data_IF_651672395958
#
_entry.id   IF_651672395958
#
_cell.length_a   1.000
_cell.length_b   1.000
_cell.length_c   1.000
_cell.angle_alpha   90.00
_cell.angle_beta   90.00
_cell.angle_gamma   90.00
#
_symmetry.space_group_name_H-M   'P 1'
#
loop_
_entity.id
_entity.type
_entity.pdbx_description
1 polymer ?
#
# COMPACT_ATOMS: atom_id res chain seq x y z
N UNK A 1 -31.68 -7.62 -72.73
CA UNK A 1 -31.23 -8.73 -71.98
C UNK A 1 -30.87 -8.26 -70.59
N UNK A 2 -31.73 -8.40 -69.29
CA UNK A 2 -31.22 -7.78 -68.01
C UNK A 2 -30.12 -8.99 -67.69
N UNK A 3 -28.59 -8.52 -67.25
CA UNK A 3 -27.88 -9.39 -66.45
C UNK A 3 -28.24 -9.44 -64.82
N UNK A 4 -28.65 -10.67 -64.50
CA UNK A 4 -28.52 -10.83 -63.31
C UNK A 4 -27.35 -11.27 -62.25
N UNK A 5 -27.72 -9.82 -61.27
CA UNK A 5 -26.05 -10.50 -60.43
C UNK A 5 -26.56 -11.26 -58.80
N UNK A 6 -25.88 -12.33 -59.20
CA UNK A 6 -25.47 -13.08 -58.37
C UNK A 6 -25.36 -12.68 -57.42
N UNK A 7 -26.13 -12.71 -55.83
CA UNK A 7 -25.00 -12.25 -54.55
C UNK A 7 -24.22 -13.78 -54.45
N UNK A 8 -22.84 -13.37 -53.19
CA UNK A 8 -22.17 -14.74 -53.15
C UNK A 8 -22.70 -15.29 -51.94
N UNK A 9 -23.21 -16.66 -51.62
CA UNK A 9 -23.47 -17.36 -50.23
C UNK A 9 -22.31 -16.81 -49.38
N UNK A 10 -23.18 -17.06 -48.31
CA UNK A 10 -22.28 -16.21 -46.95
C UNK A 10 -21.31 -17.75 -46.47
N UNK A 11 -19.99 -17.32 -46.35
CA UNK A 11 -19.32 -18.70 -45.86
C UNK A 11 -19.56 -19.28 -44.56
N UNK A 12 -19.52 -20.72 -44.74
CA UNK A 12 -20.04 -21.23 -43.33
C UNK A 12 -19.04 -21.14 -41.99
N UNK A 13 -20.28 -20.75 -40.67
CA UNK A 13 -20.21 -20.06 -39.92
C UNK A 13 -18.76 -20.93 -38.86
N UNK A 14 -18.15 -20.20 -38.60
CA UNK A 14 -17.11 -20.91 -37.55
C UNK A 14 -18.04 -20.68 -36.40
N UNK A 15 -18.30 -21.87 -35.60
CA UNK A 15 -19.15 -22.06 -34.45
C UNK A 15 -18.61 -21.01 -33.52
N UNK A 16 -19.66 -20.45 -32.32
CA UNK A 16 -18.84 -19.39 -31.53
C UNK A 16 -18.42 -20.43 -30.22
N UNK A 17 -17.10 -20.41 -30.06
CA UNK A 17 -16.51 -20.93 -29.27
C UNK A 17 -16.52 -20.25 -28.16
N UNK A 18 -17.55 -21.42 -27.31
CA UNK A 18 -18.06 -20.63 -25.89
C UNK A 18 -17.36 -19.91 -24.73
N UNK A 19 -17.32 -18.89 -25.13
CA UNK A 19 -16.64 -17.82 -24.05
C UNK A 19 -17.28 -18.35 -22.48
N UNK A 20 -17.14 -19.21 -22.06
CA UNK A 20 -17.25 -19.61 -20.14
C UNK A 20 -16.98 -17.64 -19.86
N UNK A 21 -18.11 -17.03 -19.04
CA UNK A 21 -17.90 -16.19 -18.48
C UNK A 21 -17.32 -16.00 -17.80
N UNK A 22 -16.26 -15.44 -17.39
CA UNK A 22 -15.75 -15.27 -15.78
C UNK A 22 -17.12 -15.23 -14.45
N UNK A 23 -16.70 -16.00 -13.15
CA UNK A 23 -17.37 -15.91 -11.85
C UNK A 23 -17.25 -14.66 -12.33
N UNK A 24 -18.67 -14.13 -11.62
CA UNK A 24 -19.36 -12.63 -11.47
C UNK A 24 -18.06 -12.17 -9.78
N UNK A 25 -17.50 -11.46 -9.91
CA UNK A 25 -16.37 -10.72 -9.01
C UNK A 25 -17.20 -10.39 -7.80
N UNK A 26 -17.07 -10.51 -6.66
CA UNK A 26 -17.46 -10.39 -5.74
C UNK A 26 -18.27 -8.55 -5.54
N UNK A 27 -18.92 -8.72 -4.31
CA UNK A 27 -19.13 -7.21 -5.00
C UNK A 27 -18.65 -6.20 -4.62
N UNK A 28 -17.93 -6.18 -3.43
CA UNK A 28 -16.98 -5.45 -2.83
C UNK A 28 -15.92 -5.11 -4.04
N UNK A 29 -15.04 -6.25 -4.69
CA UNK A 29 -14.43 -6.07 -5.60
C UNK A 29 -15.01 -4.99 -6.73
N UNK A 30 -16.09 -5.29 -7.20
CA UNK A 30 -16.54 -4.13 -8.51
C UNK A 30 -16.51 -3.11 -8.17
N UNK A 31 -16.84 -2.60 -6.32
CA UNK A 31 -16.63 -1.35 -6.19
C UNK A 31 -15.32 -0.27 -6.26
N UNK A 32 -14.01 -1.33 -6.69
CA UNK A 32 -13.16 -1.00 -5.91
C UNK A 32 -12.13 -0.12 -7.07
N UNK A 33 -12.88 0.21 -8.68
CA UNK A 33 -11.58 0.79 -9.79
C UNK A 33 -12.02 2.17 -10.35
N UNK A 34 -12.84 1.94 -10.71
CA UNK A 34 -13.76 3.08 -11.20
C UNK A 34 -14.35 5.15 -10.29
N UNK A 35 -14.93 4.37 -9.22
CA UNK A 35 -15.71 5.59 -8.63
C UNK A 35 -14.75 5.52 -7.36
N UNK A 36 -13.62 5.57 -7.14
CA UNK A 36 -12.72 5.73 -6.17
C UNK A 36 -11.90 7.56 -6.32
N UNK A 37 -13.32 8.05 -6.39
CA UNK A 37 -13.00 9.53 -6.26
C UNK A 37 -12.42 10.46 -5.84
N UNK A 38 -11.96 11.01 -5.20
CA UNK A 38 -11.85 12.68 -4.40
C UNK A 38 -12.61 13.27 -3.54
N UNK A 39 -13.22 12.44 -3.58
CA UNK A 39 -14.91 13.28 -2.20
C UNK A 39 -14.33 12.81 -0.71
N UNK A 40 -13.87 11.98 -0.11
CA UNK A 40 -13.14 11.85 0.72
C UNK A 40 -11.77 12.75 1.76
N UNK A 41 -11.27 13.40 0.81
CA UNK A 41 -10.25 14.35 0.97
C UNK A 41 -10.48 15.97 1.99
N UNK A 42 -11.88 16.13 1.48
CA UNK A 42 -12.91 16.99 1.97
C UNK A 42 -12.75 16.46 3.31
N UNK A 43 -13.56 15.55 3.88
CA UNK A 43 -14.15 15.06 4.62
C UNK A 43 -13.25 14.56 6.40
N UNK A 44 -12.12 13.91 5.08
CA UNK A 44 -10.78 13.46 6.14
C UNK A 44 -10.00 14.81 7.21
N UNK A 45 -10.26 15.76 5.87
CA UNK A 45 -9.42 17.09 6.69
C UNK A 45 -9.91 17.74 7.45
N UNK A 46 -11.48 17.36 7.93
CA UNK A 46 -12.49 17.68 8.96
C UNK A 46 -12.48 17.15 9.92
N UNK A 47 -11.80 15.78 10.43
CA UNK A 47 -11.68 14.80 10.99
C UNK A 47 -10.40 14.66 11.83
N UNK A 48 -9.74 15.07 11.18
CA UNK A 48 -7.93 15.23 12.06
C UNK A 48 -8.18 16.64 12.96
N UNK A 49 -7.40 16.51 14.53
CA UNK A 49 -7.20 16.78 15.18
C UNK A 49 -6.24 18.36 15.18
N UNK A 50 -6.81 19.08 15.51
CA UNK A 50 -6.14 20.79 14.90
C UNK A 50 -4.25 20.47 15.49
N UNK A 51 -4.10 19.87 16.80
CA UNK A 51 -2.59 19.27 16.84
C UNK A 51 -2.00 18.80 16.26
N UNK A 52 -2.77 17.64 15.72
CA UNK A 52 -2.43 16.87 14.49
C UNK A 52 -1.56 17.98 12.90
N UNK A 53 -2.02 18.46 12.77
CA UNK A 53 -2.57 19.37 11.92
C UNK A 53 -1.32 20.21 12.12
N UNK A 54 -1.22 20.86 13.16
CA UNK A 54 0.01 22.12 13.66
C UNK A 54 0.86 21.03 13.67
N UNK A 55 1.30 20.04 14.14
CA UNK A 55 2.50 19.24 14.12
C UNK A 55 2.65 18.97 13.01
N UNK A 56 1.86 18.60 11.64
CA UNK A 56 2.71 18.03 10.28
C UNK A 56 3.19 19.38 9.87
N UNK A 57 3.20 20.67 10.30
CA UNK A 57 3.66 22.00 9.37
C UNK A 57 4.95 22.18 10.21
N UNK A 58 5.51 21.64 11.58
CA UNK A 58 6.82 21.56 12.14
C UNK A 58 7.52 20.40 11.78
N UNK A 59 9.25 20.69 11.26
CA UNK A 59 9.65 19.66 10.82
C UNK A 59 9.99 18.88 12.15
N UNK A 60 10.11 19.15 13.43
CA UNK A 60 10.41 18.47 14.49
C UNK A 60 9.25 17.49 14.86
N UNK A 61 7.95 18.09 14.91
CA UNK A 61 6.73 17.43 15.00
C UNK A 61 6.27 16.71 14.30
N UNK A 62 6.78 16.91 13.25
CA UNK A 62 6.37 16.22 11.87
C UNK A 62 7.07 14.90 11.35
N UNK A 63 8.27 14.80 12.52
CA UNK A 63 9.42 13.68 12.51
C UNK A 63 8.29 12.92 13.79
N UNK A 64 7.93 13.66 14.56
CA UNK A 64 7.08 13.17 15.88
C UNK A 64 6.05 12.36 15.59
N UNK A 65 5.03 13.03 14.59
CA UNK A 65 4.15 12.62 13.65
C UNK A 65 4.71 10.90 13.35
N UNK A 66 5.31 10.79 12.63
CA UNK A 66 5.99 10.12 11.46
C UNK A 66 6.16 8.48 12.56
N UNK A 67 7.21 9.05 13.50
CA UNK A 67 7.47 8.03 14.43
C UNK A 67 6.20 7.64 15.52
N UNK A 68 5.04 8.13 15.80
CA UNK A 68 4.06 8.38 16.29
C UNK A 68 2.97 6.93 15.38
N UNK A 69 3.17 7.32 14.23
CA UNK A 69 2.51 6.36 13.16
C UNK A 69 2.83 4.89 13.28
N UNK A 70 4.08 4.34 13.73
CA UNK A 70 4.43 3.17 14.13
C UNK A 70 4.90 2.52 15.30
N UNK A 71 4.68 3.47 16.06
CA UNK A 71 5.04 2.61 17.49
C UNK A 71 3.52 1.62 17.90
N UNK A 72 4.22 1.07 18.75
CA UNK A 72 3.60 -0.23 19.20
C UNK A 72 1.97 -0.21 20.58
N UNK A 73 1.17 -0.75 19.91
CA UNK A 73 0.15 -0.36 21.24
C UNK A 73 0.70 -0.88 22.57
N UNK A 74 1.06 -1.41 22.96
CA UNK A 74 1.56 -1.99 24.23
C UNK A 74 2.71 -1.35 24.99
N UNK A 75 2.20 -0.90 25.88
CA UNK A 75 3.15 0.43 26.50
C UNK A 75 5.07 -0.13 26.77
N UNK A 76 5.00 -1.04 27.05
CA UNK A 76 6.56 -1.54 27.57
C UNK A 76 7.20 -1.78 26.17
N UNK A 77 6.89 -2.47 25.00
CA UNK A 77 7.51 -2.44 23.59
C UNK A 77 7.37 -0.67 23.41
N UNK A 78 6.31 0.17 23.19
CA UNK A 78 6.66 1.58 22.74
C UNK A 78 7.40 2.23 23.57
N UNK A 79 7.73 2.13 24.87
CA UNK A 79 8.83 2.92 25.82
C UNK A 79 10.41 2.00 24.77
N UNK A 80 10.75 1.11 24.63
CA UNK A 80 11.57 0.36 23.52
C UNK A 80 11.87 1.22 22.81
N UNK A 81 10.65 1.17 22.00
CA UNK A 81 10.77 2.13 20.75
C UNK A 81 11.18 3.10 20.93
N UNK A 82 10.83 3.92 21.48
CA UNK A 82 11.01 5.37 21.68
C UNK A 82 12.32 5.22 22.19
N UNK A 83 12.75 4.57 23.04
CA UNK A 83 14.79 4.60 23.44
C UNK A 83 15.74 4.72 22.30
N UNK A 84 14.99 3.32 21.49
CA UNK A 84 15.92 2.95 20.49
C UNK A 84 15.82 4.80 19.37
N UNK A 85 14.62 5.01 19.37
CA UNK A 85 14.69 6.18 18.25
C UNK A 85 14.93 7.40 19.26
N UNK A 86 15.54 7.22 20.21
CA UNK A 86 16.45 8.55 21.00
C UNK A 86 17.57 9.22 20.45
N UNK A 87 18.91 8.13 20.31
CA UNK A 87 19.77 7.89 19.74
C UNK A 87 19.94 8.69 18.58
N UNK A 88 18.69 8.45 17.49
CA UNK A 88 19.01 8.46 15.87
C UNK A 88 18.15 10.24 15.39
N UNK A 89 17.14 10.12 16.06
CA UNK A 89 16.36 11.03 15.50
C UNK A 89 16.49 12.48 16.70
N UNK A 90 16.56 11.93 18.29
CA UNK A 90 16.81 13.31 18.87
C UNK A 90 16.03 13.18 19.87
N UNK A 91 15.97 13.40 21.40
CA UNK A 91 14.89 13.21 22.84
C UNK A 91 13.97 14.31 22.17
N UNK A 92 13.56 15.53 21.45
CA UNK A 92 12.71 16.63 21.22
C UNK A 92 11.52 15.49 19.93
N UNK A 93 12.06 15.10 19.05
CA UNK A 93 11.51 13.90 18.27
C UNK A 93 10.37 13.14 19.15
N UNK A 94 11.19 12.27 20.48
CA UNK A 94 10.75 11.07 20.82
C UNK A 94 9.67 11.76 21.69
N UNK A 95 9.69 12.81 22.46
CA UNK A 95 9.10 13.47 23.20
C UNK A 95 7.56 14.24 22.59
N UNK A 96 8.24 14.33 21.37
CA UNK A 96 7.03 14.77 20.38
C UNK A 96 5.84 13.39 19.97
N UNK A 97 6.47 12.62 19.79
CA UNK A 97 5.92 11.17 19.13
C UNK A 97 5.03 10.95 20.10
N UNK A 98 5.59 10.95 21.66
CA UNK A 98 4.70 9.80 22.69
C UNK A 98 3.55 10.76 22.96
N UNK A 99 3.45 12.25 22.87
CA UNK A 99 3.14 13.09 23.35
C UNK A 99 1.66 13.41 22.30
N UNK A 100 1.81 12.99 20.58
CA UNK A 100 1.05 12.80 19.68
C UNK A 100 0.10 11.59 19.50
N UNK A 101 0.91 10.20 19.78
CA UNK A 101 0.40 8.91 20.02
C UNK A 101 -0.97 8.64 20.39
N UNK A 102 -1.02 9.61 21.45
CA UNK A 102 -2.71 8.96 21.65
C UNK A 102 -3.66 10.00 20.60
N UNK A 103 -3.33 10.37 20.43
CA UNK A 103 -4.04 11.00 19.18
C UNK A 103 -4.34 10.65 17.75
N UNK A 104 -3.05 10.25 17.52
CA UNK A 104 -3.17 9.11 16.64
C UNK A 104 -3.65 7.91 16.58
N UNK A 105 -4.23 7.15 17.55
CA UNK A 105 -4.62 6.47 17.93
C UNK A 105 -6.04 6.16 18.26
N UNK A 106 -7.10 7.49 18.22
CA UNK A 106 -7.99 7.87 18.18
C UNK A 106 -8.65 8.46 17.02
N UNK A 107 -7.37 8.18 15.76
CA UNK A 107 -7.99 8.66 14.31
C UNK A 107 -8.23 7.52 13.64
N UNK A 108 -9.69 7.32 13.12
CA UNK A 108 -10.24 6.59 12.10
C UNK A 108 -9.10 5.84 11.04
N UNK A 109 -9.44 4.35 10.91
CA UNK A 109 -9.25 3.80 10.45
C UNK A 109 -8.74 4.27 8.96
N UNK A 110 -6.93 3.70 8.51
CA UNK A 110 -6.82 4.47 7.48
C UNK A 110 -6.51 6.01 7.13
N UNK A 111 -6.01 6.71 8.73
CA UNK A 111 -5.46 7.42 8.71
C UNK A 111 -3.84 7.93 8.47
N UNK A 112 -3.54 6.98 8.64
CA UNK A 112 -1.55 6.55 8.52
C UNK A 112 -0.64 7.64 7.50
N UNK A 113 -2.12 7.00 6.47
CA UNK A 113 -1.06 7.62 5.09
C UNK A 113 -1.65 8.85 4.83
N UNK A 114 -2.65 9.29 5.14
CA UNK A 114 -2.85 10.90 4.50
C UNK A 114 -2.29 11.49 5.84
N UNK A 115 -2.19 11.34 7.11
CA UNK A 115 -0.97 12.15 8.02
C UNK A 115 0.33 12.07 7.71
N UNK A 116 0.87 10.86 7.16
CA UNK A 116 2.45 10.89 6.83
C UNK A 116 2.16 12.12 5.46
N UNK A 117 1.23 12.03 4.87
CA UNK A 117 1.25 12.77 3.65
C UNK A 117 1.13 14.17 3.84
N UNK A 118 0.31 14.76 4.94
CA UNK A 118 0.35 16.44 5.60
C UNK A 118 1.75 16.24 6.57
N UNK A 119 2.68 15.73 6.56
CA UNK A 119 4.15 15.56 6.97
C UNK A 119 5.27 15.93 6.19
N UNK A 120 4.79 15.39 4.78
CA UNK A 120 5.70 15.69 3.92
C UNK A 120 6.57 17.31 3.63
N UNK A 121 5.49 18.14 3.40
CA UNK A 121 5.86 19.23 3.06
C UNK A 121 7.08 19.79 4.37
N UNK A 122 7.10 19.69 5.59
CA UNK A 122 7.83 19.97 6.67
C UNK A 122 8.83 19.37 6.44
N UNK A 123 8.66 17.57 6.32
CA UNK A 123 9.83 16.76 6.35
C UNK A 123 10.86 17.23 4.94
N UNK A 124 10.62 17.58 4.09
CA UNK A 124 11.53 18.36 3.31
C UNK A 124 12.58 19.28 3.59
N UNK A 125 11.47 20.24 4.58
CA UNK A 125 13.10 21.15 5.36
C UNK A 125 14.18 20.54 5.99
N UNK A 126 13.83 19.26 6.31
CA UNK A 126 15.20 18.44 6.79
C UNK A 126 16.33 18.54 6.16
N UNK A 127 17.68 18.89 6.29
CA UNK A 127 19.03 18.77 5.92
C UNK A 127 19.03 16.96 5.68
N UNK A 128 19.87 16.86 4.31
CA UNK A 128 20.54 15.31 4.06
C UNK A 128 20.67 14.31 5.47
N UNK A 129 21.44 15.04 6.45
CA UNK A 129 22.02 14.37 7.27
C UNK A 129 20.89 14.07 8.38
N UNK A 130 20.14 14.95 8.60
CA UNK A 130 18.84 14.62 9.22
C UNK A 130 18.17 13.97 9.32
N UNK A 131 17.50 14.17 7.62
CA UNK A 131 16.69 12.74 7.36
C UNK A 131 16.81 11.51 7.02
N UNK A 132 18.48 11.05 7.07
CA UNK A 132 19.00 9.99 6.74
C UNK A 132 19.04 9.10 8.15
N UNK A 133 19.41 10.17 9.33
CA UNK A 133 19.09 9.96 10.85
C UNK A 133 17.59 9.70 11.14
N UNK A 134 16.38 9.98 10.68
CA UNK A 134 15.57 9.74 10.85
C UNK A 134 14.87 8.50 10.17
N UNK A 135 15.27 8.37 8.88
CA UNK A 135 15.14 7.17 8.38
C UNK A 135 15.52 6.04 9.35
N UNK A 136 16.58 6.33 9.69
CA UNK A 136 17.66 5.14 10.35
C UNK A 136 16.68 4.80 11.66
N UNK A 137 15.79 5.19 12.05
CA UNK A 137 15.36 5.78 13.08
C UNK A 137 14.35 4.85 13.21
N UNK A 138 13.22 5.27 12.34
CA UNK A 138 12.24 4.56 11.99
C UNK A 138 12.32 3.05 11.64
N UNK A 139 13.62 2.59 10.47
CA UNK A 139 14.10 1.51 10.38
C UNK A 139 14.20 0.66 11.52
N UNK A 140 15.12 1.22 12.54
CA UNK A 140 15.59 0.37 13.72
C UNK A 140 14.57 0.43 14.45
N UNK A 141 13.60 1.16 14.55
CA UNK A 141 12.09 1.35 15.37
C UNK A 141 10.67 -0.21 15.08
N UNK A 142 10.80 -0.11 13.88
CA UNK A 142 10.30 -1.22 12.97
C UNK A 142 10.35 -2.22 12.76
N UNK A 143 11.99 -2.53 13.35
CA UNK A 143 12.30 -4.18 13.28
C UNK A 143 11.52 -5.08 14.13
N UNK A 144 11.32 -4.20 15.41
CA UNK A 144 10.40 -5.44 16.73
C UNK A 144 8.84 -4.93 16.20
N UNK A 145 8.29 -4.44 15.13
CA UNK A 145 7.01 -4.61 15.03
C UNK A 145 6.60 -5.92 14.01
N UNK A 146 5.28 -6.14 14.82
CA UNK A 146 4.40 -7.20 14.49
C UNK A 146 4.06 -6.46 12.93
N UNK A 147 4.29 -5.03 12.64
CA UNK A 147 3.76 -4.46 11.57
C UNK A 147 4.87 -3.93 10.55
N UNK A 148 5.98 -4.69 10.32
CA UNK A 148 6.67 -4.93 9.56
C UNK A 148 6.51 -4.77 8.37
N UNK A 149 5.68 -4.66 7.65
CA UNK A 149 5.09 -3.95 6.54
C UNK A 149 4.73 -2.67 6.29
N UNK A 150 3.93 -2.21 7.04
CA UNK A 150 3.78 -0.99 7.67
C UNK A 150 4.96 -0.02 7.03
N UNK A 151 5.64 -0.37 8.44
CA UNK A 151 7.01 0.35 8.60
C UNK A 151 7.96 0.52 7.08
N UNK A 152 7.41 -0.56 6.57
CA UNK A 152 8.09 -0.95 5.53
C UNK A 152 7.31 0.30 4.33
N UNK A 153 6.38 0.21 3.58
CA UNK A 153 5.63 0.95 3.36
C UNK A 153 5.82 2.45 3.80
N UNK A 154 5.47 2.87 4.92
CA UNK A 154 5.76 4.33 5.69
C UNK A 154 7.42 4.64 4.85
N UNK A 155 8.87 3.65 4.90
CA UNK A 155 9.53 4.12 4.42
C UNK A 155 9.75 4.05 2.74
N UNK A 156 8.96 3.17 2.24
CA UNK A 156 9.09 3.85 0.88
C UNK A 156 7.97 4.63 0.01
N UNK A 157 6.94 5.27 1.13
CA UNK A 157 6.09 6.61 0.92
C UNK A 157 6.98 7.80 1.11
N UNK A 158 8.59 8.03 1.86
CA UNK A 158 8.96 8.78 2.62
C UNK A 158 10.24 8.99 1.48
N UNK A 159 10.31 7.90 1.17
CA UNK A 159 11.48 7.97 0.01
C UNK A 159 10.71 8.10 -1.70
N UNK A 160 9.74 7.71 -1.91
CA UNK A 160 9.07 8.34 -3.11
C UNK A 160 8.68 10.14 -3.13
N UNK A 161 8.28 10.40 -1.64
CA UNK A 161 7.78 12.00 -1.74
C UNK A 161 9.29 12.99 -1.10
N UNK A 162 10.53 12.18 -0.91
CA UNK A 162 11.93 13.36 -0.23
C UNK A 162 12.68 13.02 -0.81
N UNK A 163 13.08 11.95 -1.93
CA UNK A 163 14.31 11.67 -2.62
C UNK A 163 14.12 12.66 -4.29
N UNK A 164 14.78 13.34 -4.09
CA UNK A 164 14.95 13.65 -5.90
C UNK A 164 14.81 12.47 -6.57
N UNK A 165 13.85 13.40 -7.61
CA UNK A 165 13.03 12.03 -8.87
C UNK A 165 14.38 11.84 -9.90
N UNK A 166 15.32 12.07 -9.25
CA UNK A 166 16.73 11.41 -10.47
C UNK A 166 17.47 10.34 -9.56
N UNK A 167 17.28 9.83 -8.54
CA UNK A 167 17.74 8.81 -7.95
C UNK A 167 17.15 7.34 -7.93
N UNK A 168 16.61 6.91 -9.50
CA UNK A 168 16.70 5.60 -9.59
C UNK A 168 17.95 4.99 -10.07
N UNK A 169 18.51 4.07 -8.81
CA UNK A 169 19.33 3.57 -9.30
C UNK A 169 18.77 1.96 -10.18
N UNK A 170 19.88 1.70 -10.99
CA UNK A 170 19.32 0.51 -11.48
C UNK A 170 18.33 -0.08 -11.17
N UNK A 171 17.33 -0.68 -12.10
CA UNK A 171 15.90 -1.43 -11.30
C UNK A 171 16.71 -2.84 -10.61
N UNK A 172 16.11 -3.41 -10.09
CA UNK A 172 16.47 -4.43 -9.30
C UNK A 172 16.35 -5.46 -9.98
N UNK A 173 16.94 -6.69 -9.96
CA UNK A 173 17.23 -7.87 -10.86
C UNK A 173 15.77 -8.98 -10.81
N UNK A 174 14.81 -8.30 -9.89
CA UNK A 174 13.69 -9.05 -9.54
C UNK A 174 12.97 -8.97 -10.57
N UNK A 175 12.49 -10.39 -11.21
CA UNK A 175 11.64 -10.34 -11.95
C UNK A 175 9.90 -10.01 -12.01
N UNK A 176 9.31 -9.18 -13.01
CA UNK A 176 8.25 -8.44 -12.51
C UNK A 176 7.06 -9.45 -11.73
N UNK A 177 7.13 -10.70 -12.16
CA UNK A 177 5.66 -11.68 -11.62
C UNK A 177 6.56 -12.41 -10.49
N UNK A 178 7.57 -12.54 -10.05
CA UNK A 178 8.29 -12.62 -8.63
C UNK A 178 8.15 -11.60 -7.82
N UNK A 179 8.19 -10.34 -8.21
CA UNK A 179 7.71 -9.13 -7.83
C UNK A 179 6.47 -8.93 -7.23
N UNK A 180 5.30 -9.06 -7.90
CA UNK A 180 4.01 -9.41 -7.65
C UNK A 180 3.39 -10.77 -6.91
N UNK A 181 3.97 -11.39 -6.76
CA UNK A 181 3.50 -12.60 -6.07
C UNK A 181 4.37 -12.10 -4.60
N UNK A 182 5.59 -11.63 -4.41
CA UNK A 182 6.36 -10.91 -3.24
C UNK A 182 4.73 -10.35 -2.26
N UNK A 183 5.12 -9.11 -3.08
CA UNK A 183 4.08 -8.28 -2.77
C UNK A 183 3.04 -8.49 -2.08
N UNK A 184 2.06 -9.17 -2.96
CA UNK A 184 0.90 -9.89 -2.99
C UNK A 184 0.39 -11.02 -1.62
N UNK A 185 1.94 -11.85 -1.64
CA UNK A 185 1.85 -12.93 -0.68
C UNK A 185 2.29 -12.05 0.97
N UNK A 186 2.73 -10.69 0.81
CA UNK A 186 2.85 -9.94 1.91
C UNK A 186 2.09 -9.57 2.36
N UNK A 187 1.19 -8.94 1.63
CA UNK A 187 -0.13 -8.41 1.60
C UNK A 187 -1.39 -8.96 2.10
N UNK A 188 -1.27 -10.12 1.83
CA UNK A 188 -2.20 -11.13 1.99
C UNK A 188 -2.13 -11.55 3.74
N UNK A 189 -0.84 -12.34 3.72
CA UNK A 189 -0.48 -12.41 5.09
C UNK A 189 -0.57 -11.37 6.30
N UNK A 190 -0.96 -9.86 6.23
CA UNK A 190 -1.34 -9.23 7.18
C UNK A 190 -3.25 -9.28 7.54
N UNK A 191 -3.59 -9.99 6.89
CA UNK A 191 -4.96 -10.70 7.01
C UNK A 191 -5.03 -11.63 8.45
N UNK A 192 -6.38 -11.45 8.74
CA UNK A 192 -6.11 -12.33 10.29
C UNK A 192 -6.44 -13.74 9.98
N UNK A 193 -6.96 -13.95 8.86
CA UNK A 193 -7.75 -15.20 7.98
C UNK A 193 -6.42 -16.32 8.19
N UNK A 194 -7.24 -17.49 8.00
CA UNK A 194 -6.72 -18.87 8.30
C UNK A 194 -5.73 -19.05 6.79
N UNK A 195 -5.39 -20.21 7.29
CA UNK A 195 -3.85 -19.81 6.12
C UNK A 195 -4.15 -20.73 4.36
N UNK A 196 -5.89 -20.98 5.12
CA UNK A 196 -6.54 -21.55 3.92
C UNK A 196 -7.30 -20.29 2.76
N UNK A 197 -7.59 -19.49 3.76
CA UNK A 197 -8.48 -18.55 3.21
C UNK A 197 -7.66 -16.72 3.09
N UNK A 198 -6.30 -17.23 3.12
CA UNK A 198 -4.39 -16.37 2.32
C UNK A 198 -4.90 -17.00 1.62
N UNK A 199 -4.58 -18.24 1.41
CA UNK A 199 -4.33 -19.12 -0.05
C UNK A 199 -5.38 -18.70 -1.13
N UNK A 200 -6.78 -18.59 -0.72
CA UNK A 200 -8.03 -18.77 -1.12
C UNK A 200 -7.82 -16.78 -2.10
N UNK A 201 -7.54 -16.03 -1.27
CA UNK A 201 -7.36 -14.52 -1.36
C UNK A 201 -6.15 -14.39 -2.23
N UNK A 202 -4.96 -15.19 -2.04
CA UNK A 202 -4.26 -15.18 -2.43
C UNK A 202 -3.79 -15.01 -4.07
N UNK A 203 -4.76 -16.17 -4.44
CA UNK A 203 -5.40 -17.04 -5.64
C UNK A 203 -6.42 -15.90 -6.60
N UNK A 204 -7.47 -15.38 -5.81
CA UNK A 204 -8.21 -14.50 -6.49
C UNK A 204 -7.27 -12.93 -7.08
N UNK A 205 -6.59 -12.30 -6.17
CA UNK A 205 -5.60 -11.50 -6.38
C UNK A 205 -4.68 -11.64 -7.62
N UNK A 206 -3.75 -12.94 -8.04
CA UNK A 206 -3.43 -13.70 -9.02
C UNK A 206 -4.69 -13.45 -10.49
N UNK A 207 -5.31 -14.18 -10.14
CA UNK A 207 -6.62 -14.19 -11.46
C UNK A 207 -6.85 -12.61 -11.87
N UNK A 208 -6.98 -11.55 -10.69
CA UNK A 208 -7.19 -10.09 -11.23
C UNK A 208 -5.75 -9.66 -12.10
N UNK A 209 -4.66 -10.18 -11.96
CA UNK A 209 -3.16 -9.77 -12.42
C UNK A 209 -3.74 -10.40 -14.13
N UNK A 210 -3.98 -11.46 -14.34
CA UNK A 210 -4.44 -12.10 -15.40
C UNK A 210 -2.74 -12.55 -15.86
N UNK A 211 -1.83 -13.01 -15.21
CA UNK A 211 -0.89 -13.30 -16.23
C UNK A 211 -0.63 -14.83 -15.91
N UNK A 212 0.01 -15.74 -17.22
CA UNK A 212 0.12 -16.75 -16.97
C UNK A 212 1.76 -17.55 -16.10
N UNK A 213 2.22 -16.08 -16.11
CA UNK A 213 3.58 -16.72 -15.33
C UNK A 213 3.50 -16.73 -13.22
N UNK A 214 2.62 -16.47 -12.87
CA UNK A 214 2.53 -15.93 -11.76
C UNK A 214 1.84 -17.36 -11.02
N UNK A 215 2.85 -17.40 -9.75
CA UNK A 215 2.60 -18.60 -8.70
C UNK A 215 0.97 -18.62 -8.62
N UNK A 216 0.50 -19.87 -8.69
CA UNK A 216 -0.73 -20.61 -8.14
C UNK A 216 -0.86 -20.71 -6.49
N UNK A 217 0.17 -20.27 -5.88
CA UNK A 217 0.58 -20.73 -4.71
C UNK A 217 0.93 -19.52 -3.54
N UNK A 218 0.24 -19.49 -2.58
CA UNK A 218 1.18 -18.13 -1.55
C UNK A 218 2.57 -18.35 -1.23
N UNK A 219 3.39 -17.62 -1.22
CA UNK A 219 4.74 -17.96 -0.85
C UNK A 219 5.35 -18.52 0.72
N UNK A 220 5.46 -18.73 1.27
CA UNK A 220 6.12 -19.13 2.25
C UNK A 220 6.42 -18.34 3.07
N UNK A 221 6.27 -18.01 4.19
CA UNK A 221 6.19 -17.01 5.46
C UNK A 221 8.06 -16.52 5.40
N UNK A 222 9.12 -17.72 4.85
CA UNK A 222 10.38 -17.40 5.16
C UNK A 222 10.97 -17.42 3.43
N UNK A 223 9.99 -17.18 2.68
CA UNK A 223 10.09 -16.67 1.45
C UNK A 223 9.71 -15.45 1.34
N UNK A 224 8.93 -14.48 2.45
CA UNK A 224 8.68 -13.14 2.34
C UNK A 224 9.43 -12.19 3.01
N UNK A 225 10.50 -11.87 2.42
CA UNK A 225 11.44 -10.65 3.29
C UNK A 225 11.07 -9.81 3.10
N UNK A 226 11.34 -8.97 4.26
CA UNK A 226 10.77 -7.32 3.95
C UNK A 226 11.54 -6.29 3.14
N UNK A 227 12.83 -6.45 2.60
CA UNK A 227 13.54 -6.57 1.71
C UNK A 227 13.45 -6.44 0.14
N UNK A 228 13.13 -7.81 0.10
CA UNK A 228 13.17 -8.93 -1.06
C UNK A 228 11.41 -7.42 -1.20
N UNK A 229 10.45 -7.62 -0.48
CA UNK A 229 9.33 -7.09 -0.71
C UNK A 229 9.35 -5.55 -1.08
N UNK A 230 10.55 -4.96 -0.17
CA UNK A 230 10.82 -3.33 -0.96
C UNK A 230 11.76 -3.57 -2.18
N UNK A 231 12.58 -4.09 -2.57
CA UNK A 231 13.03 -4.24 -4.21
C UNK A 231 11.50 -4.62 -4.99
N UNK A 232 10.90 -5.56 -4.15
CA UNK A 232 9.54 -5.66 -5.47
C UNK A 232 8.59 -4.52 -5.59
N UNK A 233 8.24 -4.32 -4.72
CA UNK A 233 7.88 -2.61 -4.84
C UNK A 233 8.60 -1.36 -5.33
N UNK A 234 9.91 -1.81 -5.26
CA UNK A 234 10.77 -0.71 -6.44
C UNK A 234 10.05 -1.02 -8.00
N UNK A 235 10.45 -2.46 -8.41
CA UNK A 235 10.30 -3.46 -9.33
C UNK A 235 8.80 -2.70 -10.03
N UNK A 236 7.53 -2.72 -9.14
CA UNK A 236 6.31 -2.46 -9.34
C UNK A 236 6.57 -1.03 -10.32
N UNK A 237 6.71 -0.27 -8.94
CA UNK A 237 6.61 1.52 -9.06
C UNK A 237 7.30 1.89 -10.36
N UNK A 238 8.06 1.18 -11.43
CA UNK A 238 8.91 1.02 -12.21
C UNK A 238 8.31 0.90 -13.45
N UNK A 239 6.85 0.31 -13.36
CA UNK A 239 5.94 -0.12 -14.01
C UNK A 239 4.97 1.08 -14.76
N UNK A 240 4.39 0.98 -15.80
CA UNK A 240 3.54 2.13 -16.29
C UNK A 240 2.36 1.86 -15.42
N UNK A 241 1.22 3.18 -15.38
CA UNK A 241 0.45 3.66 -14.21
C UNK A 241 -0.73 2.64 -14.81
N UNK A 242 -1.29 2.09 -15.77
CA UNK A 242 -1.54 0.88 -16.03
C UNK A 242 -1.42 -0.02 -15.23
N UNK A 243 -0.11 -0.90 -15.13
CA UNK A 243 0.32 -2.19 -14.39
C UNK A 243 0.06 -1.63 -12.98
N UNK A 244 0.78 -0.49 -12.32
CA UNK A 244 0.52 -0.14 -11.17
C UNK A 244 -0.91 -0.16 -10.93
N UNK A 245 -2.09 0.48 -11.34
CA UNK A 245 -2.93 0.88 -10.57
C UNK A 245 -4.00 -0.99 -10.72
N UNK A 246 -3.25 -1.54 -11.86
CA UNK A 246 -3.95 -3.13 -12.08
C UNK A 246 -3.42 -4.30 -10.85
N UNK A 247 -2.02 -3.89 -10.56
CA UNK A 247 -1.40 -4.32 -9.33
C UNK A 247 -2.54 -3.90 -8.36
N UNK A 248 -2.70 -2.91 -7.75
CA UNK A 248 -3.56 -2.18 -6.34
C UNK A 248 -4.45 -2.68 -6.20
N UNK A 249 -5.59 -3.17 -7.76
CA UNK A 249 -6.27 -3.67 -7.94
C UNK A 249 -6.62 -5.17 -7.64
N UNK A 250 -5.23 -5.61 -7.60
CA UNK A 250 -5.14 -7.32 -7.25
C UNK A 250 -4.92 -7.23 -5.73
N UNK A 251 -4.58 -6.35 -5.00
CA UNK A 251 -4.38 -6.56 -3.85
C UNK A 251 -5.56 -6.15 -2.98
N UNK A 252 -6.28 -5.31 -3.67
CA UNK A 252 -7.77 -4.83 -3.43
C UNK A 252 -8.82 -6.07 -3.42
N UNK A 253 -8.53 -7.11 -4.29
CA UNK A 253 -9.48 -7.82 -4.36
C UNK A 253 -9.26 -9.03 -3.77
N UNK A 254 -7.78 -9.13 -3.73
CA UNK A 254 -6.90 -10.19 -2.16
C UNK A 254 -7.62 -9.84 -0.92
N UNK A 255 -7.48 -8.78 -0.77
CA UNK A 255 -7.33 -8.64 1.15
C UNK A 255 -9.47 -8.21 1.17
N UNK A 256 -10.25 -7.65 0.07
CA UNK A 256 -11.27 -7.58 0.77
C UNK A 256 -12.29 -9.02 -0.12
N UNK A 257 -11.47 -10.12 -0.26
CA UNK A 257 -12.60 -11.15 -1.15
C UNK A 257 -13.71 -11.66 0.07
N UNK A 258 -13.72 -11.69 1.36
CA UNK A 258 -14.66 -12.05 2.08
C UNK A 258 -15.84 -10.19 2.36
N UNK A 259 -15.62 -10.20 1.62
CA UNK A 259 -16.85 -8.47 1.60
C UNK A 259 -16.58 -7.64 2.90
N UNK A 260 -15.79 -7.84 4.13
CA UNK A 260 -15.25 -7.30 4.68
C UNK A 260 -14.13 -6.53 5.07
N UNK A 261 -14.03 -5.37 5.49
CA UNK A 261 -12.90 -4.55 4.95
C UNK A 261 -12.66 -3.99 6.35
N UNK A 262 -11.68 -4.77 6.73
CA UNK A 262 -10.75 -4.28 8.29
C UNK A 262 -10.16 -2.86 7.78
N UNK A 263 -9.72 -2.19 9.45
CA UNK A 263 -9.50 -0.72 9.30
C UNK A 263 -7.83 -1.11 8.80
N UNK A 264 -7.23 -2.35 9.59
CA UNK A 264 -5.95 -2.40 8.89
C UNK A 264 -5.29 -3.05 7.35
N UNK A 265 -6.37 -3.67 6.88
CA UNK A 265 -6.10 -3.92 5.12
C UNK A 265 -6.65 -2.59 4.86
N UNK A 266 -7.49 -1.69 4.61
CA UNK A 266 -7.60 -0.60 4.56
C UNK A 266 -6.25 0.49 4.45
N UNK A 267 -5.85 0.03 5.45
CA UNK A 267 -4.38 1.10 5.96
C UNK A 267 -3.16 0.65 4.34
N UNK A 268 -3.35 -0.79 5.16
CA UNK A 268 -1.93 -1.49 3.81
C UNK A 268 -2.11 -1.31 2.74
N UNK A 269 -3.53 -0.96 2.24
CA UNK A 269 -4.14 -1.04 0.55
C UNK A 269 -3.71 0.25 0.29
N UNK A 270 -3.79 1.46 1.05
CA UNK A 270 -3.56 2.77 0.56
C UNK A 270 -1.94 2.93 0.57
N UNK A 271 -1.42 2.15 1.45
CA UNK A 271 0.16 2.41 1.91
C UNK A 271 0.63 1.63 0.92
N UNK A 272 0.24 0.86 0.04
CA UNK A 272 0.95 0.02 -1.20
C UNK A 272 0.55 0.72 -2.69
N UNK A 273 -0.94 1.29 -2.40
CA UNK A 273 -1.08 2.50 -3.40
C UNK A 273 -0.33 3.72 -3.45
N UNK A 274 0.01 4.42 -2.43
CA UNK A 274 0.47 5.76 -2.21
C UNK A 274 2.21 5.12 -2.59
N UNK A 275 2.74 4.29 -1.89
CA UNK A 275 3.86 4.06 -2.75
C UNK A 275 4.54 3.54 -4.08
N UNK A 276 3.15 3.38 -5.05
CA UNK A 276 3.38 2.63 -6.62
C UNK A 276 2.74 4.17 -7.04
N UNK A 277 2.45 5.18 -6.14
CA UNK A 277 1.57 6.74 -6.33
C UNK A 277 0.47 6.44 -7.45
N UNK A 278 0.02 5.41 -6.63
CA UNK A 278 -1.39 5.39 -7.64
C UNK A 278 -2.36 6.38 -6.40
N UNK A 279 -3.03 7.67 -6.84
CA UNK A 279 -4.03 7.70 -5.87
C UNK A 279 -5.32 6.48 -5.25
N UNK A 280 -5.37 6.70 -4.19
CA UNK A 280 -6.65 5.36 -3.84
C UNK A 280 -7.46 6.78 -2.95
N UNK A 281 -8.59 6.50 -3.97
CA UNK A 281 -9.93 7.87 -3.00
C UNK A 281 -10.37 6.22 -1.84
N UNK A 282 -10.92 6.12 -1.01
CA UNK A 282 -11.74 5.38 -0.32
C UNK A 282 -13.04 6.05 -0.17
N UNK A 283 -14.11 5.05 -0.76
CA UNK A 283 -15.80 5.46 -0.65
C UNK A 283 -16.04 4.46 0.22
N UNK A 284 -14.77 3.51 0.75
CA UNK A 284 -15.65 2.87 1.84
C UNK A 284 -15.60 3.14 3.14
N UNK A 285 -17.26 3.09 3.31
CA UNK A 285 -18.08 3.40 4.88
C UNK A 285 -17.66 1.97 5.13
N UNK A 286 -17.31 1.67 6.28
CA UNK A 286 -17.54 0.29 7.34
C UNK A 286 -18.48 0.43 7.65
#
# INVERSE_FOLDING_TARGET
VPVQVVAPEPAAGFAPTGRVAPPPLPSAARALPTDLQIQDSVGFRGSIPSEIHAASQDPVSAMGLVLGLILRRDPALRAAQLEKARGLAGGEVVREAAWLEPLLRELPAGSRVPVLDLSMPALRQLSKAQLALFRLAIQKVGFDANDGLIVLLVQASMRRHLDDAGRSGPPPLVGLSVSYALVLSAVVRTSRETAQAQQEAFALGVAELARPDLPTTILAESGVDLQKVDEALTVIAAQSVFERRRFVRACGVAMLHDDVAEAAEIEILRAVADTLGITFATGIRA
#
